data_IF_641407102020
#
_entry.id   IF_641407102020
#
_cell.length_a   1.000
_cell.length_b   1.000
_cell.length_c   1.000
_cell.angle_alpha   90.00
_cell.angle_beta   90.00
_cell.angle_gamma   90.00
#
_symmetry.space_group_name_H-M   'P 1'
#
loop_
_entity.id
_entity.type
_entity.pdbx_description
1 polymer ?
#
# COMPACT_ATOMS: atom_id res chain seq x y z
N UNK A 1 -12.56 -12.76 7.43
CA UNK A 1 -11.11 -11.92 8.01
C UNK A 1 -11.59 -11.03 8.55
N UNK A 2 -10.69 -10.79 9.81
CA UNK A 2 -11.27 -9.09 10.84
C UNK A 2 -10.12 -8.00 9.73
N UNK A 3 -10.76 -7.24 8.27
CA UNK A 3 -9.84 -5.96 7.82
C UNK A 3 -10.20 -5.52 8.76
N UNK A 4 -8.73 -5.19 8.84
CA UNK A 4 -7.94 -3.74 9.67
C UNK A 4 -9.02 -2.20 9.64
N UNK A 5 -9.83 -2.07 10.42
CA UNK A 5 -10.27 -0.25 10.15
C UNK A 5 -9.34 0.73 9.44
N UNK A 6 -9.69 1.26 8.25
CA UNK A 6 -8.69 2.16 7.72
C UNK A 6 -8.19 3.55 8.71
N UNK A 7 -7.41 3.70 8.58
CA UNK A 7 -6.86 5.02 9.64
C UNK A 7 -7.87 6.20 9.14
N UNK A 8 -8.03 7.09 10.03
CA UNK A 8 -8.71 8.63 10.09
C UNK A 8 -7.84 9.30 9.01
N UNK A 9 -9.16 10.09 8.44
CA UNK A 9 -8.47 11.17 7.58
C UNK A 9 -7.69 10.83 6.05
N UNK A 10 -8.19 9.58 5.80
CA UNK A 10 -7.21 9.26 4.55
C UNK A 10 -8.10 9.84 3.31
N UNK A 11 -7.60 10.19 2.30
CA UNK A 11 -8.35 10.90 1.20
C UNK A 11 -8.14 9.13 0.16
N UNK A 12 -8.76 9.49 -1.18
CA UNK A 12 -9.23 8.18 -2.17
C UNK A 12 -8.23 7.30 -2.27
N UNK A 13 -6.81 7.81 -2.51
CA UNK A 13 -5.67 7.07 -2.56
C UNK A 13 -5.10 6.12 -1.39
N UNK A 14 -4.65 6.89 -0.73
CA UNK A 14 -4.63 6.54 0.36
C UNK A 14 -5.96 5.09 1.07
N UNK A 15 -6.79 5.73 1.23
CA UNK A 15 -7.71 4.19 1.36
C UNK A 15 -7.78 3.20 0.32
N UNK A 16 -7.73 3.50 -1.02
CA UNK A 16 -7.42 2.21 -1.91
C UNK A 16 -6.32 2.01 -1.71
N UNK A 17 -5.34 2.20 -1.67
CA UNK A 17 -4.35 1.32 -1.07
C UNK A 17 -4.30 0.65 0.67
N UNK A 18 -5.12 1.29 1.64
CA UNK A 18 -5.05 0.66 3.03
C UNK A 18 -5.94 -0.55 2.38
N UNK A 19 -6.93 -0.58 1.59
CA UNK A 19 -7.60 -1.71 1.21
C UNK A 19 -7.37 -3.01 0.37
N UNK A 20 -6.76 -2.73 -0.76
CA UNK A 20 -6.08 -3.71 -1.72
C UNK A 20 -5.05 -4.49 -0.33
N UNK A 21 -4.02 -3.86 0.02
CA UNK A 21 -2.95 -4.47 0.73
C UNK A 21 -3.61 -5.31 1.88
N UNK A 22 -5.04 -4.50 2.48
CA UNK A 22 -5.14 -5.38 4.33
C UNK A 22 -6.15 -6.53 3.78
N UNK A 23 -6.49 -6.34 2.42
CA UNK A 23 -8.08 -7.34 2.21
C UNK A 23 -7.13 -8.79 1.73
N UNK A 24 -5.93 -8.87 1.51
CA UNK A 24 -4.94 -9.80 0.33
C UNK A 24 -4.03 -10.10 1.89
N UNK A 25 -3.60 -9.18 2.83
CA UNK A 25 -1.98 -9.34 3.34
C UNK A 25 -2.53 -9.56 4.80
N UNK A 26 -2.77 -10.36 5.64
CA UNK A 26 -2.62 -10.44 6.80
C UNK A 26 -1.13 -9.91 7.78
N UNK A 27 -1.50 -8.13 7.79
CA UNK A 27 -0.30 -7.52 8.54
C UNK A 27 -0.41 -7.70 10.18
N UNK A 28 0.87 -7.24 10.71
CA UNK A 28 0.93 -7.26 11.94
C UNK A 28 0.81 -6.00 12.67
N UNK A 29 1.55 -5.31 13.92
CA UNK A 29 0.96 -3.86 13.84
C UNK A 29 2.17 -2.86 13.18
N UNK A 30 3.40 -3.54 13.34
CA UNK A 30 4.22 -2.44 12.92
C UNK A 30 4.33 -2.59 11.80
N UNK A 31 3.66 -3.63 10.73
CA UNK A 31 3.62 -3.26 9.40
C UNK A 31 2.43 -2.69 8.82
N UNK A 32 1.42 -2.36 9.84
CA UNK A 32 0.29 -1.96 9.67
C UNK A 32 0.78 0.43 9.71
N UNK A 33 1.17 0.20 10.92
CA UNK A 33 1.77 1.54 10.97
C UNK A 33 2.59 1.78 9.78
N UNK A 34 3.36 1.07 9.21
CA UNK A 34 4.18 1.84 7.74
C UNK A 34 3.01 1.78 6.49
N UNK A 35 2.59 1.28 6.80
CA UNK A 35 1.51 0.98 5.74
C UNK A 35 0.53 2.37 5.80
N UNK A 36 0.28 2.56 7.03
CA UNK A 36 -0.09 3.88 7.24
C UNK A 36 0.09 5.17 6.42
N UNK A 37 1.81 5.23 6.74
CA UNK A 37 2.50 6.55 6.74
C UNK A 37 2.63 6.16 5.07
N UNK A 38 2.49 4.96 4.41
CA UNK A 38 2.45 5.13 2.93
C UNK A 38 0.94 5.03 2.32
N UNK A 39 -0.21 4.76 2.95
CA UNK A 39 -1.02 5.69 2.53
C UNK A 39 -1.08 7.29 2.61
N UNK A 40 -0.87 7.91 3.39
CA UNK A 40 -0.69 9.21 3.65
C UNK A 40 0.01 9.97 2.55
N UNK A 41 1.06 9.10 2.56
CA UNK A 41 1.89 9.72 1.18
C UNK A 41 1.28 9.45 0.16
N UNK A 42 0.54 8.68 -0.34
CA UNK A 42 -0.31 8.02 -1.62
C UNK A 42 -1.01 9.38 -1.56
N UNK A 43 -1.79 9.81 -0.99
CA UNK A 43 -2.89 10.68 -0.65
C UNK A 43 -2.18 12.35 -0.75
N UNK A 44 -0.78 12.21 -0.32
CA UNK A 44 -0.17 13.64 -1.07
C UNK A 44 0.48 13.77 -2.26
N UNK A 45 1.50 12.67 -2.64
CA UNK A 45 1.50 12.41 -4.25
C UNK A 45 0.25 12.76 -5.34
N UNK A 46 -0.93 12.41 -4.96
CA UNK A 46 -2.12 12.65 -5.40
C UNK A 46 -2.77 14.12 -5.63
N UNK A 47 -2.71 14.77 -4.40
CA UNK A 47 -3.01 16.47 -4.35
C UNK A 47 -1.99 16.99 -5.22
N UNK A 48 -0.08 16.51 -5.08
CA UNK A 48 0.55 17.04 -5.67
C UNK A 48 0.58 17.00 -7.39
N UNK A 49 0.24 15.59 -7.67
CA UNK A 49 0.04 15.39 -9.06
C UNK A 49 -1.10 16.28 -9.61
N UNK A 50 -2.54 16.78 -8.59
CA UNK A 50 -3.49 17.26 -8.79
C UNK A 50 -3.26 18.80 -9.25
N UNK A 51 -2.28 19.53 -8.29
CA UNK A 51 -1.74 20.67 -8.47
C UNK A 51 -0.90 21.08 -9.30
N UNK A 52 -0.28 20.07 -9.57
CA UNK A 52 0.71 20.33 -10.66
C UNK A 52 -0.14 20.24 -11.90
N UNK A 53 -0.65 19.13 -12.41
CA UNK A 53 -1.63 19.40 -13.34
C UNK A 53 -2.41 20.94 -13.55
N UNK A 54 -2.90 21.83 -12.87
CA UNK A 54 -3.35 23.00 -12.57
C UNK A 54 -2.29 24.02 -12.62
N UNK A 55 -0.92 23.76 -12.78
CA UNK A 55 -0.18 24.78 -12.52
C UNK A 55 0.39 25.06 -13.76
N UNK A 56 0.48 26.02 -14.83
CA UNK A 56 0.50 26.93 -15.63
C UNK A 56 1.65 27.44 -15.31
N UNK A 57 2.43 28.12 -14.20
CA UNK A 57 3.33 28.88 -14.61
C UNK A 57 4.80 27.79 -14.79
N UNK A 58 5.51 27.82 -15.48
CA UNK A 58 6.57 26.99 -15.59
C UNK A 58 7.77 27.13 -14.18
N UNK A 59 7.93 28.39 -13.70
CA UNK A 59 8.53 28.92 -12.61
C UNK A 59 8.40 27.95 -11.69
N UNK A 60 7.00 27.70 -11.10
CA UNK A 60 6.34 26.93 -9.59
C UNK A 60 6.32 25.79 -10.48
N UNK A 61 6.03 25.23 -11.25
CA UNK A 61 6.35 24.03 -12.08
C UNK A 61 7.33 23.16 -11.79
N UNK A 62 8.48 23.17 -11.86
CA UNK A 62 9.82 22.56 -11.54
C UNK A 62 9.53 22.12 -10.00
N UNK A 63 9.20 23.32 -8.86
CA UNK A 63 9.69 22.85 -8.13
C UNK A 63 8.70 21.77 -7.55
N UNK A 64 7.61 22.02 -8.04
CA UNK A 64 6.34 21.31 -7.52
C UNK A 64 6.44 19.77 -8.47
N UNK A 65 6.93 19.50 -9.02
CA UNK A 65 7.75 18.36 -9.89
C UNK A 65 8.59 17.63 -8.87
N UNK A 66 9.60 18.39 -8.75
CA UNK A 66 10.88 17.60 -7.57
C UNK A 66 10.15 17.38 -6.86
N UNK A 67 9.43 18.36 -5.78
CA UNK A 67 8.42 17.69 -4.58
C UNK A 67 7.59 16.48 -4.88
N UNK A 68 7.25 16.16 -5.78
CA UNK A 68 6.11 14.89 -6.58
C UNK A 68 7.05 13.93 -6.83
N UNK A 69 8.34 14.38 -6.94
CA UNK A 69 9.81 13.01 -7.07
C UNK A 69 9.34 12.45 -6.22
N UNK A 70 10.20 13.49 -4.88
CA UNK A 70 10.84 13.18 -3.33
C UNK A 70 9.65 12.50 -2.89
N UNK A 71 7.97 12.53 -2.86
CA UNK A 71 7.35 11.83 -2.19
C UNK A 71 7.33 10.48 -2.29
N UNK A 72 7.29 10.62 -3.80
CA UNK A 72 7.28 8.75 -4.70
C UNK A 72 8.36 8.48 -4.48
N UNK A 73 9.64 8.84 -4.24
CA UNK A 73 10.78 8.12 -4.17
C UNK A 73 10.35 7.70 -2.41
N UNK A 74 9.89 8.60 -1.51
CA UNK A 74 9.54 7.99 -0.13
C UNK A 74 7.92 6.95 0.16
N UNK A 75 7.81 7.29 -0.42
CA UNK A 75 6.32 6.30 -0.71
C UNK A 75 6.83 5.07 -1.47
N UNK A 76 7.85 4.55 -2.36
CA UNK A 76 8.28 3.12 -3.07
C UNK A 76 9.25 2.80 -1.76
N UNK A 77 9.79 3.59 -0.71
CA UNK A 77 10.75 3.14 0.06
C UNK A 77 9.86 2.17 1.19
N UNK A 78 8.47 2.93 1.60
CA UNK A 78 7.53 2.47 2.52
C UNK A 78 7.37 1.02 2.22
N UNK A 79 6.86 1.03 0.63
CA UNK A 79 6.17 -0.15 0.16
C UNK A 79 7.18 -1.40 -0.07
N UNK A 80 8.07 -0.85 -0.12
CA UNK A 80 10.07 -1.85 -0.53
C UNK A 80 9.68 -2.23 1.19
N UNK A 81 9.85 -1.12 2.00
CA UNK A 81 9.99 -2.20 3.47
C UNK A 81 8.98 -2.97 4.19
N UNK A 82 7.80 -2.89 3.44
CA UNK A 82 6.59 -3.80 3.52
C UNK A 82 6.78 -4.83 2.87
N UNK A 83 7.76 -5.77 1.95
CA UNK A 83 8.52 -6.74 1.06
C UNK A 83 7.61 -7.91 0.66
N UNK A 84 6.63 -7.18 0.26
CA UNK A 84 4.87 -7.58 0.02
C UNK A 84 5.40 -9.06 -0.85
N UNK A 85 4.72 -10.24 -0.80
CA UNK A 85 5.05 -11.27 -1.73
C UNK A 85 4.05 -11.06 -2.78
N UNK A 86 4.76 -11.20 -4.42
CA UNK A 86 4.36 -11.11 -5.25
C UNK A 86 2.98 -11.91 -4.65
N UNK A 87 1.76 -11.11 -5.83
CA UNK A 87 0.51 -12.40 -5.45
C UNK A 87 0.35 -13.46 -6.13
N UNK A 88 0.37 -14.18 -5.97
CA UNK A 88 0.77 -15.57 -6.66
C UNK A 88 -1.32 -15.59 -7.18
N UNK A 89 -1.12 -15.20 -8.56
CA UNK A 89 -2.11 -15.72 -9.65
C UNK A 89 -2.40 -17.14 -9.33
N UNK A 90 -3.66 -17.32 -8.49
CA UNK A 90 -3.92 -18.58 -8.45
C UNK A 90 -4.62 -19.18 -9.55
N UNK A 91 -4.00 -19.96 -10.10
CA UNK A 91 -3.88 -21.42 -11.05
C UNK A 91 -5.01 -22.26 -10.39
N UNK A 92 -6.66 -22.35 -10.84
CA UNK A 92 -7.78 -22.74 -9.44
C UNK A 92 -7.58 -24.03 -10.03
N UNK A 93 -7.08 -25.13 -9.10
CA UNK A 93 -7.39 -26.78 -9.31
C UNK A 93 -8.26 -27.30 -7.99
N UNK A 94 -9.63 -27.30 -7.68
CA UNK A 94 -10.28 -28.13 -7.25
C UNK A 94 -9.96 -27.87 -5.50
N UNK A 95 -9.58 -26.96 -4.71
CA UNK A 95 -10.14 -26.90 -3.45
C UNK A 95 -11.14 -26.07 -3.34
N UNK A 96 -12.00 -26.43 -1.94
CA UNK A 96 -12.89 -25.95 -0.96
C UNK A 96 -12.66 -25.00 -0.70
N UNK A 97 -13.36 -23.55 -1.20
CA UNK A 97 -13.22 -22.13 -1.02
C UNK A 97 -12.58 -21.57 0.55
N UNK A 98 -13.36 -22.40 1.46
CA UNK A 98 -12.92 -21.76 3.14
C UNK A 98 -11.21 -22.67 3.28
N UNK A 99 -10.94 -23.92 2.49
CA UNK A 99 -9.83 -24.31 2.56
C UNK A 99 -8.49 -23.10 2.02
N UNK A 100 -8.83 -22.60 0.77
CA UNK A 100 -8.17 -21.70 -0.05
C UNK A 100 -8.06 -20.51 0.71
N UNK A 101 -8.76 -19.72 1.30
CA UNK A 101 -8.84 -19.31 2.25
C UNK A 101 -7.94 -18.91 3.55
N UNK A 102 -7.76 -20.23 4.50
CA UNK A 102 -7.13 -20.36 5.28
C UNK A 102 -5.29 -20.56 4.80
N UNK A 103 -5.33 -21.86 3.16
CA UNK A 103 -3.89 -21.58 2.95
C UNK A 103 -3.57 -20.04 2.83
N UNK A 104 -4.10 -19.50 2.11
CA UNK A 104 -3.86 -17.72 1.68
C UNK A 104 -2.78 -17.59 2.84
N UNK A 105 -4.35 -16.94 3.73
CA UNK A 105 -3.91 -16.19 5.37
C UNK A 105 -2.80 -16.79 5.88
N UNK A 106 -2.50 -18.31 5.87
CA UNK A 106 -1.01 -18.90 6.51
C UNK A 106 -0.44 -18.84 6.25
N UNK A 107 -0.05 -18.83 4.56
CA UNK A 107 1.03 -18.19 3.77
C UNK A 107 1.52 -17.21 3.65
N UNK A 108 0.64 -15.98 4.12
CA UNK A 108 0.55 -14.65 4.28
C UNK A 108 1.24 -14.18 5.78
N UNK A 109 1.22 -15.24 6.30
CA UNK A 109 1.33 -15.01 7.58
C UNK A 109 2.39 -15.48 8.07
N UNK A 110 2.62 -17.04 7.70
CA UNK A 110 4.39 -17.04 6.95
C UNK A 110 5.69 -16.33 6.33
N UNK A 111 5.36 -15.78 5.47
CA UNK A 111 5.48 -15.17 4.59
C UNK A 111 6.38 -13.32 6.06
N UNK A 112 5.45 -13.03 6.28
CA UNK A 112 4.95 -11.82 7.22
C UNK A 112 6.19 -12.30 8.56
N UNK A 113 6.37 -13.45 8.84
CA UNK A 113 7.62 -14.03 10.25
C UNK A 113 8.67 -14.35 9.54
N UNK A 114 8.98 -14.59 8.22
CA UNK A 114 10.28 -14.75 7.21
C UNK A 114 10.70 -13.23 6.65
N UNK A 115 10.09 -12.06 7.26
CA UNK A 115 10.81 -11.27 6.68
C UNK A 115 10.97 -10.06 7.70
N UNK A 116 11.28 -10.49 9.17
CA UNK A 116 11.87 -9.68 10.07
C UNK A 116 12.23 -10.34 11.23
N UNK A 117 12.31 -12.19 11.05
CA UNK A 117 13.12 -12.63 11.61
C UNK A 117 14.91 -12.90 11.39
#
# INVERSE_FOLDING_TARGET
>A
MIMAKAPVNLKKSGRRLWRSVTSEYGLRPDELAVLESACRLADAVADLDAELAECELESSRLPLLREVRQQREALRKHLAQLKLPEAVEGSSAGGNVRQIDRDRSARARRAARARWG
#
